data_IF_800862985336
#
_entry.id   IF_800862985336
#
_cell.length_a   1.000
_cell.length_b   1.000
_cell.length_c   1.000
_cell.angle_alpha   90.00
_cell.angle_beta   90.00
_cell.angle_gamma   90.00
#
_symmetry.space_group_name_H-M   'P 1'
#
loop_
_entity.id
_entity.type
_entity.pdbx_description
1 polymer ?
#
# COMPACT_ATOMS: atom_id res chain seq x y z
N UNK A 1 4.01 -30.15 -10.69
CA UNK A 1 2.86 -28.50 -11.70
C UNK A 1 2.36 -28.15 -10.29
N UNK A 2 2.27 -28.90 -9.00
CA UNK A 2 1.44 -28.08 -8.00
C UNK A 2 2.34 -27.22 -7.09
N UNK A 3 3.50 -28.57 -6.98
CA UNK A 3 4.54 -27.34 -6.05
C UNK A 3 5.26 -26.13 -6.59
N UNK A 4 5.78 -26.64 -7.85
CA UNK A 4 6.22 -25.44 -8.24
C UNK A 4 5.39 -24.02 -8.30
N UNK A 5 4.09 -23.85 -8.58
CA UNK A 5 3.22 -23.03 -8.43
C UNK A 5 3.16 -22.80 -7.04
N UNK A 6 3.90 -23.15 -6.01
CA UNK A 6 3.31 -22.82 -4.46
C UNK A 6 4.73 -22.21 -4.66
N UNK A 7 5.56 -22.71 -5.01
CA UNK A 7 7.57 -21.83 -4.83
C UNK A 7 7.25 -20.08 -5.34
N UNK A 8 6.45 -20.12 -6.83
CA UNK A 8 6.35 -19.34 -6.82
C UNK A 8 5.58 -18.17 -6.46
N UNK A 9 4.26 -18.46 -6.06
CA UNK A 9 3.77 -18.05 -4.86
C UNK A 9 4.22 -17.44 -3.76
N UNK A 10 4.83 -18.44 -2.80
CA UNK A 10 5.91 -18.05 -1.71
C UNK A 10 6.57 -16.55 -2.18
N UNK A 11 7.59 -17.11 -3.49
CA UNK A 11 8.58 -15.99 -3.56
C UNK A 11 8.07 -14.36 -3.61
N UNK A 12 6.24 -14.60 -4.79
CA UNK A 12 5.98 -13.16 -4.52
C UNK A 12 5.47 -12.77 -3.79
N UNK A 13 4.95 -13.66 -2.85
CA UNK A 13 4.64 -13.14 -1.66
C UNK A 13 5.88 -12.51 -0.60
N UNK A 14 6.78 -12.98 -0.54
CA UNK A 14 7.95 -12.89 0.38
C UNK A 14 8.48 -11.30 -0.54
N UNK A 15 8.53 -10.98 -1.27
CA UNK A 15 8.56 -9.77 -2.30
C UNK A 15 7.99 -8.89 -1.94
N UNK A 16 6.20 -8.98 -1.86
CA UNK A 16 4.95 -7.78 -1.55
C UNK A 16 4.70 -7.58 -0.38
N UNK A 17 5.10 -9.07 0.29
CA UNK A 17 4.45 -9.11 1.78
C UNK A 17 4.69 -7.29 2.78
N UNK A 18 5.70 -6.22 2.59
CA UNK A 18 6.59 -6.01 2.84
C UNK A 18 5.13 -4.25 3.16
N UNK A 19 4.78 -3.65 1.45
CA UNK A 19 4.29 -2.74 0.93
C UNK A 19 2.68 -3.56 1.73
N UNK A 20 2.22 -4.57 1.29
CA UNK A 20 0.48 -5.02 1.83
C UNK A 20 0.99 -4.79 3.32
N UNK A 21 1.91 -5.16 4.30
CA UNK A 21 1.49 -5.16 5.67
C UNK A 21 1.27 -3.61 6.30
N UNK A 22 2.62 -3.21 5.56
CA UNK A 22 2.20 -1.24 5.26
C UNK A 22 1.04 -0.99 5.35
N UNK A 23 0.29 -1.06 4.21
CA UNK A 23 -0.90 -0.75 3.67
C UNK A 23 -2.03 -1.36 4.81
N UNK A 24 -1.73 -2.54 5.08
CA UNK A 24 -2.89 -2.94 6.32
C UNK A 24 -2.57 -2.35 7.89
N UNK A 25 -1.26 -1.92 8.21
CA UNK A 25 -0.99 -1.50 9.62
C UNK A 25 -1.96 -0.12 9.50
N UNK A 26 -1.41 1.08 8.28
CA UNK A 26 -1.88 2.43 8.13
C UNK A 26 -3.81 1.88 8.15
N UNK A 27 -4.25 1.38 7.70
CA UNK A 27 -6.04 1.03 7.61
C UNK A 27 -6.29 0.54 9.19
N UNK A 28 -5.54 -0.05 9.54
CA UNK A 28 -5.72 -0.20 10.96
C UNK A 28 -5.73 0.77 11.84
N UNK A 29 -4.46 1.82 12.13
CA UNK A 29 -4.30 2.68 12.48
C UNK A 29 -5.70 3.93 12.30
N UNK A 30 -6.08 4.40 10.90
CA UNK A 30 -7.02 5.26 10.42
C UNK A 30 -8.07 4.95 11.18
N UNK A 31 -8.62 3.64 10.94
CA UNK A 31 -9.92 3.22 11.78
C UNK A 31 -10.06 3.38 13.26
N UNK A 32 -8.57 2.84 14.03
CA UNK A 32 -8.72 2.94 15.16
C UNK A 32 -8.31 4.72 16.26
N UNK A 33 -8.04 5.33 15.36
CA UNK A 33 -8.06 6.71 15.38
C UNK A 33 -9.15 7.36 14.84
N UNK A 34 -10.30 6.58 14.71
CA UNK A 34 -11.07 7.55 14.06
C UNK A 34 -11.21 8.37 12.92
N UNK A 35 -10.06 8.41 11.93
CA UNK A 35 -10.02 8.73 10.46
C UNK A 35 -11.30 9.66 9.96
N UNK A 36 -10.60 10.67 9.19
CA UNK A 36 -12.10 11.52 8.58
C UNK A 36 -13.00 10.69 7.59
N UNK A 37 -14.25 10.40 8.32
CA UNK A 37 -15.05 9.60 7.16
C UNK A 37 -15.59 10.51 6.08
N UNK A 38 -15.16 10.62 4.79
CA UNK A 38 -15.46 11.22 3.73
C UNK A 38 -16.72 10.78 2.89
N UNK A 39 -18.46 11.28 3.53
CA UNK A 39 -19.71 11.03 3.05
C UNK A 39 -19.95 11.00 1.68
N UNK A 40 -18.89 12.17 1.03
CA UNK A 40 -18.97 12.01 -0.35
C UNK A 40 -17.87 12.66 -0.97
N UNK A 41 -17.36 12.15 -2.49
CA UNK A 41 -15.76 12.45 -3.32
C UNK A 41 -15.88 14.02 -3.66
N UNK A 42 -17.18 14.61 -3.88
CA UNK A 42 -16.92 15.81 -4.22
C UNK A 42 -17.71 16.89 -3.05
N UNK A 43 -18.06 16.52 -2.09
CA UNK A 43 -18.50 17.37 -0.68
C UNK A 43 -17.18 18.34 -0.18
N UNK A 44 -17.48 19.47 -0.02
CA UNK A 44 -16.23 19.80 1.37
C UNK A 44 -15.76 19.22 1.98
N UNK A 45 -14.75 19.49 2.00
CA UNK A 45 -13.95 18.44 3.52
C UNK A 45 -14.35 19.15 4.55
N UNK A 46 -14.73 17.94 5.41
CA UNK A 46 -15.59 17.68 6.70
C UNK A 46 -14.60 18.78 7.88
N UNK A 47 -15.08 19.54 8.68
CA UNK A 47 -14.05 20.04 9.72
C UNK A 47 -13.35 18.69 10.03
N UNK A 48 -11.95 18.84 10.17
CA UNK A 48 -11.53 18.14 10.95
C UNK A 48 -10.16 18.41 12.13
N UNK A 49 -10.16 17.29 13.45
CA UNK A 49 -9.05 17.64 14.04
C UNK A 49 -7.93 17.73 13.35
N UNK A 50 -6.85 18.14 14.23
CA UNK A 50 -5.28 18.19 13.73
C UNK A 50 -4.85 16.97 13.53
N UNK A 51 -4.80 16.07 14.32
CA UNK A 51 -5.14 14.43 13.90
C UNK A 51 -5.21 13.96 12.81
N UNK A 52 -6.73 14.15 12.59
CA UNK A 52 -7.57 13.54 11.56
C UNK A 52 -7.53 14.15 9.90
N UNK A 53 -6.47 15.45 10.04
CA UNK A 53 -6.34 16.22 9.21
C UNK A 53 -4.52 15.49 8.79
N UNK A 54 -4.22 15.48 9.87
CA UNK A 54 -2.54 14.29 9.83
C UNK A 54 -2.62 12.87 9.15
N UNK A 55 -3.76 12.19 9.57
CA UNK A 55 -4.34 10.48 9.15
C UNK A 55 -4.70 10.97 7.22
N UNK A 56 -5.33 11.53 7.54
CA UNK A 56 -6.00 12.21 5.98
C UNK A 56 -4.69 12.33 4.91
N UNK A 57 -4.25 13.43 5.19
CA UNK A 57 -3.01 13.51 4.37
C UNK A 57 -1.80 12.85 4.65
N UNK A 58 -1.68 11.63 5.64
CA UNK A 58 -0.95 10.31 5.73
C UNK A 58 -1.25 8.96 4.85
N UNK A 59 -2.39 9.02 4.51
CA UNK A 59 -3.42 7.88 3.35
C UNK A 59 -3.34 8.70 2.40
N UNK A 60 -3.02 9.95 2.16
CA UNK A 60 -3.23 10.40 0.79
C UNK A 60 -1.74 10.37 0.13
N UNK A 61 -0.91 10.56 0.84
CA UNK A 61 0.81 10.27 0.22
C UNK A 61 0.73 8.90 0.30
N UNK A 62 0.52 7.52 1.11
CA UNK A 62 0.82 6.49 1.43
C UNK A 62 0.01 5.84 0.10
N UNK A 63 -1.23 6.34 -0.08
CA UNK A 63 -1.84 6.01 -1.84
C UNK A 63 -0.62 6.36 -3.35
N UNK A 64 0.25 7.00 -3.14
CA UNK A 64 1.29 7.11 -4.49
C UNK A 64 2.02 6.39 -4.03
N UNK A 65 2.85 6.23 -2.81
CA UNK A 65 4.30 5.50 -2.61
C UNK A 65 3.80 3.90 -2.25
N UNK A 66 2.69 3.51 -1.79
CA UNK A 66 2.56 1.86 -1.69
C UNK A 66 3.03 1.12 -3.62
N UNK A 67 1.63 2.04 -4.51
CA UNK A 67 1.97 1.26 -6.00
C UNK A 67 3.24 1.87 -6.81
N UNK A 68 3.84 2.88 -6.11
CA UNK A 68 5.47 3.43 -6.44
C UNK A 68 6.30 2.39 -6.05
N UNK A 69 6.57 1.99 -4.72
CA UNK A 69 6.46 0.57 -3.88
C UNK A 69 6.48 -1.01 -4.73
N UNK A 70 5.54 -0.74 -4.86
CA UNK A 70 5.31 -2.28 -5.44
C UNK A 70 5.85 -2.23 -7.17
N UNK A 71 5.67 -0.74 -7.47
CA UNK A 71 5.84 -0.63 -9.17
C UNK A 71 7.72 -1.27 -8.92
N UNK A 72 8.04 -0.54 -8.06
CA UNK A 72 10.09 -1.00 -8.08
C UNK A 72 9.89 -2.15 -7.50
N UNK A 73 9.45 -2.99 -6.80
CA UNK A 73 10.16 -4.23 -6.96
C UNK A 73 9.60 -4.66 -8.24
N UNK A 74 8.22 -5.03 -8.94
CA UNK A 74 8.04 -5.26 -10.26
C UNK A 74 8.51 -4.82 -11.10
N UNK A 75 9.69 -3.65 -11.43
CA UNK A 75 10.56 -3.75 -11.79
C UNK A 75 11.95 -3.96 -12.22
N UNK A 76 12.48 -4.05 -10.74
CA UNK A 76 13.57 -4.88 -10.47
C UNK A 76 13.34 -6.38 -10.67
N UNK A 77 12.34 -7.10 -10.42
CA UNK A 77 12.51 -8.26 -10.77
C UNK A 77 12.42 -8.51 -11.95
N UNK A 78 11.14 -7.68 -13.02
CA UNK A 78 11.04 -7.88 -14.52
C UNK A 78 12.89 -7.54 -15.42
N UNK A 79 13.71 -6.23 -14.60
CA UNK A 79 14.84 -6.59 -14.95
C UNK A 79 16.02 -7.41 -14.73
N UNK A 80 15.58 -8.19 -13.57
CA UNK A 80 16.42 -9.60 -13.22
C UNK A 80 16.37 -10.39 -14.30
N UNK A 81 15.15 -10.74 -14.38
CA UNK A 81 14.28 -11.41 -15.69
C UNK A 81 15.16 -11.36 -16.87
N UNK A 82 15.64 -10.02 -17.11
CA UNK A 82 15.49 -9.48 -18.53
C UNK A 82 17.16 -9.56 -19.08
N UNK A 83 17.62 -10.41 -18.08
CA UNK A 83 19.42 -10.77 -17.47
C UNK A 83 20.66 -9.41 -17.30
N UNK A 84 19.95 -8.21 -16.90
CA UNK A 84 20.43 -7.40 -16.31
C UNK A 84 21.14 -7.05 -15.45
N UNK A 85 21.10 -8.24 -14.88
CA UNK A 85 22.06 -8.67 -13.42
C UNK A 85 22.44 -10.07 -12.81
#
# INVERSE_FOLDING_TARGET
MWQDKQERAKELWQAYKRPVLVFAATLLIYDLLSGAKVACSRCPVPDMTPLQHFLFVFVGVESVLLPLWVYLIYARRKYEQDGYL
#
